data_IF_471527107429
#
_entry.id   IF_471527107429
#
_cell.length_a   1.000
_cell.length_b   1.000
_cell.length_c   1.000
_cell.angle_alpha   90.00
_cell.angle_beta   90.00
_cell.angle_gamma   90.00
#
_symmetry.space_group_name_H-M   'P 1'
#
loop_
_entity.id
_entity.type
_entity.pdbx_description
1 polymer ?
#
# COMPACT_ATOMS: atom_id res chain seq x y z
N UNK A 1 10.08 -19.47 7.01
CA UNK A 1 8.82 -18.94 6.20
C UNK A 1 8.12 -17.78 6.03
N UNK A 2 8.44 -16.23 5.50
CA UNK A 2 8.46 -15.19 5.15
C UNK A 2 8.22 -14.56 6.57
N UNK A 3 7.73 -14.71 7.58
CA UNK A 3 7.09 -13.26 8.62
C UNK A 3 5.84 -12.97 8.59
N UNK A 4 4.89 -13.29 7.00
CA UNK A 4 4.05 -12.07 6.61
C UNK A 4 2.94 -13.14 7.28
N UNK A 5 2.04 -12.26 7.89
CA UNK A 5 0.62 -12.32 8.30
C UNK A 5 -0.38 -11.71 7.77
N UNK A 6 -1.27 -12.00 7.66
CA UNK A 6 -2.44 -11.51 7.07
C UNK A 6 -2.95 -10.14 6.50
N UNK A 7 -2.60 -9.19 7.50
CA UNK A 7 -2.52 -7.92 7.42
C UNK A 7 -1.45 -7.25 6.32
N UNK A 8 -0.55 -8.15 6.81
CA UNK A 8 0.77 -7.37 5.14
C UNK A 8 0.18 -7.95 4.21
N UNK A 9 -0.18 -9.33 3.98
CA UNK A 9 -0.09 -9.94 2.49
C UNK A 9 -1.43 -8.94 2.29
N UNK A 10 -2.62 -8.48 2.84
CA UNK A 10 -3.65 -7.87 2.39
C UNK A 10 -2.73 -6.10 1.98
N UNK A 11 -1.80 -5.53 2.82
CA UNK A 11 -1.63 -4.79 2.41
C UNK A 11 -0.57 -4.49 0.93
N UNK A 12 -0.08 -5.59 0.70
CA UNK A 12 0.82 -5.75 -0.41
C UNK A 12 0.39 -5.97 -1.79
N UNK A 13 -0.86 -6.79 -1.68
CA UNK A 13 -1.92 -7.15 -2.52
C UNK A 13 -2.83 -5.90 -3.02
N UNK A 14 -2.95 -4.70 -1.87
CA UNK A 14 -3.73 -4.09 -2.23
C UNK A 14 -4.00 -2.79 -3.45
N UNK A 15 -2.58 -2.10 -3.36
CA UNK A 15 -1.92 -1.31 -4.44
C UNK A 15 -2.05 -1.20 -5.68
N UNK A 16 -1.46 -2.44 -6.09
CA UNK A 16 -1.47 -2.84 -7.63
C UNK A 16 -2.94 -2.84 -8.56
N UNK A 17 -3.75 -3.98 -7.63
CA UNK A 17 -5.03 -3.71 -8.45
C UNK A 17 -5.83 -2.54 -8.12
N UNK A 18 -5.98 -1.71 -6.96
CA UNK A 18 -6.12 -0.21 -7.32
C UNK A 18 -5.53 0.43 -8.16
N UNK A 19 -4.18 -0.05 -8.41
CA UNK A 19 -3.95 1.19 -9.63
C UNK A 19 -4.18 0.75 -10.78
N UNK A 20 -4.41 -0.83 -11.00
CA UNK A 20 -4.77 -1.10 -12.42
C UNK A 20 -6.63 -0.95 -12.27
N UNK A 21 -7.12 -0.86 -11.70
CA UNK A 21 -8.96 -0.46 -11.79
C UNK A 21 -8.72 1.25 -12.46
N UNK A 22 -7.65 1.83 -11.46
CA UNK A 22 -8.07 3.21 -11.96
C UNK A 22 -6.88 3.23 -13.67
N UNK A 23 -6.12 3.08 -14.03
CA UNK A 23 -5.97 2.73 -15.00
C UNK A 23 -6.77 2.39 -15.99
N UNK A 24 -7.09 1.13 -16.11
CA UNK A 24 -8.47 0.60 -16.46
C UNK A 24 -9.61 1.84 -17.01
N UNK A 25 -10.19 2.74 -15.96
CA UNK A 25 -10.92 3.68 -16.54
C UNK A 25 -10.53 4.56 -17.04
N UNK A 26 -9.61 5.43 -16.81
CA UNK A 26 -8.55 6.26 -17.60
C UNK A 26 -8.55 5.82 -19.18
N UNK A 27 -8.08 4.46 -19.28
CA UNK A 27 -7.74 4.15 -20.69
C UNK A 27 -9.58 3.91 -21.28
N UNK A 28 -10.43 3.57 -20.61
CA UNK A 28 -12.07 3.44 -21.34
C UNK A 28 -12.25 4.90 -21.54
N UNK A 29 -11.81 5.93 -20.63
CA UNK A 29 -12.21 7.35 -21.68
C UNK A 29 -11.15 7.99 -22.23
N UNK A 30 -10.10 7.46 -22.44
CA UNK A 30 -9.54 8.12 -23.06
C UNK A 30 -9.58 7.26 -24.87
N UNK A 31 -9.61 5.79 -24.14
CA UNK A 31 -10.24 5.41 -25.54
C UNK A 31 -11.90 6.01 -26.23
N UNK A 32 -12.58 6.18 -25.26
CA UNK A 32 -14.07 6.82 -25.94
C UNK A 32 -14.05 8.24 -26.76
N UNK A 33 -12.78 9.23 -26.06
CA UNK A 33 -12.20 10.27 -26.78
C UNK A 33 -11.66 10.36 -27.98
N UNK A 34 -10.48 9.25 -28.45
CA UNK A 34 -9.97 9.08 -29.37
C UNK A 34 -10.44 8.21 -30.21
N UNK A 35 -10.95 7.01 -29.65
CA UNK A 35 -11.56 6.23 -30.99
C UNK A 35 -10.57 5.28 -31.34
N UNK A 36 -9.27 5.31 -30.58
CA UNK A 36 -8.35 4.40 -30.06
C UNK A 36 -8.64 2.99 -29.86
N UNK A 37 -8.60 1.90 -30.44
CA UNK A 37 -8.68 0.65 -30.21
C UNK A 37 -7.32 -0.20 -29.74
N UNK A 38 -6.43 0.44 -29.41
CA UNK A 38 -5.61 0.04 -28.70
C UNK A 38 -5.64 0.40 -27.20
N UNK A 39 -6.01 1.68 -26.92
CA UNK A 39 -6.64 2.14 -25.28
C UNK A 39 -7.59 0.97 -24.86
N UNK A 40 -8.86 1.09 -25.74
CA UNK A 40 -9.74 -0.08 -25.32
C UNK A 40 -9.33 -1.64 -24.81
N UNK A 41 -8.52 -1.90 -25.73
CA UNK A 41 -7.96 -3.16 -25.12
C UNK A 41 -7.02 -3.18 -24.01
N UNK A 42 -6.38 -2.45 -23.90
CA UNK A 42 -5.76 -2.07 -22.14
C UNK A 42 -6.47 -1.65 -21.80
N UNK A 43 -7.46 -1.08 -21.40
CA UNK A 43 -8.65 -0.70 -20.61
C UNK A 43 -9.44 -2.04 -20.03
N UNK A 44 -9.16 -2.97 -21.49
CA UNK A 44 -10.11 -4.39 -20.42
C UNK A 44 -8.88 -5.03 -19.97
N UNK A 45 -7.79 -5.32 -20.63
CA UNK A 45 -6.90 -5.59 -19.98
C UNK A 45 -6.43 -5.73 -18.39
N UNK A 46 -6.50 -4.41 -17.98
CA UNK A 46 -6.28 -3.68 -17.01
C UNK A 46 -7.34 -3.65 -16.15
N UNK A 47 -8.42 -3.91 -16.31
CA UNK A 47 -9.66 -3.82 -15.66
C UNK A 47 -9.53 -5.57 -15.42
N UNK A 48 -9.14 -6.54 -16.06
CA UNK A 48 -9.19 -7.92 -16.13
C UNK A 48 -8.38 -8.32 -14.81
N UNK A 49 -6.76 -8.03 -14.73
CA UNK A 49 -6.10 -7.96 -13.61
C UNK A 49 -5.98 -7.14 -12.68
N UNK A 50 -7.23 -5.80 -12.65
CA UNK A 50 -7.42 -5.41 -11.51
C UNK A 50 -8.88 -5.77 -10.60
N UNK A 51 -9.40 -6.56 -11.45
CA UNK A 51 -10.40 -7.54 -10.95
C UNK A 51 -9.70 -8.82 -9.92
N UNK A 52 -9.25 -9.13 -10.76
CA UNK A 52 -9.06 -10.61 -10.10
C UNK A 52 -7.48 -9.86 -8.77
N UNK A 53 -6.84 -9.11 -9.02
CA UNK A 53 -6.05 -8.56 -8.14
C UNK A 53 -6.97 -8.22 -7.20
N UNK A 54 -7.68 -7.48 -7.09
CA UNK A 54 -8.79 -7.06 -6.26
C UNK A 54 -9.73 -7.88 -5.62
N UNK A 55 -9.78 -9.11 -5.85
CA UNK A 55 -10.99 -10.17 -5.19
C UNK A 55 -9.74 -10.80 -4.59
N UNK A 56 -8.26 -11.04 -4.63
CA UNK A 56 -7.27 -11.48 -3.84
C UNK A 56 -6.88 -10.72 -3.00
N UNK A 57 -7.19 -9.29 -3.36
CA UNK A 57 -6.73 -7.80 -1.47
C UNK A 57 -8.08 -8.06 -0.79
N UNK A 58 -9.48 -8.42 -1.58
CA UNK A 58 -10.24 -9.10 -0.77
C UNK A 58 -10.51 -9.56 0.33
N UNK A 59 -9.80 -10.79 -0.24
CA UNK A 59 -10.28 -12.25 0.44
C UNK A 59 -8.67 -12.06 1.36
N UNK A 60 -7.55 -11.60 0.58
CA UNK A 60 -6.79 -11.04 2.10
C UNK A 60 -7.21 -10.29 3.38
N UNK A 61 -7.56 -9.51 2.79
CA UNK A 61 -8.59 -7.99 3.85
C UNK A 61 -9.03 -9.06 5.23
N UNK A 62 -9.99 -10.41 4.19
CA UNK A 62 -11.34 -10.87 5.27
C UNK A 62 -10.41 -11.99 6.40
N UNK A 63 -9.18 -12.44 5.66
CA UNK A 63 -8.34 -12.99 6.73
C UNK A 63 -7.86 -11.80 7.41
N UNK A 64 -7.63 -11.15 7.36
CA UNK A 64 -6.63 -10.27 8.31
C UNK A 64 -7.57 -9.23 9.77
N UNK A 65 -8.78 -9.02 8.65
CA UNK A 65 -9.60 -8.86 9.94
C UNK A 65 -9.99 -9.49 10.87
N UNK A 66 -9.83 -11.28 10.84
CA UNK A 66 -10.56 -12.10 11.45
C UNK A 66 -9.14 -12.37 12.84
N UNK A 67 -7.75 -11.68 12.05
CA UNK A 67 -6.79 -12.17 12.87
C UNK A 67 -6.10 -11.05 13.93
N UNK A 68 -6.94 -10.34 13.64
CA UNK A 68 -6.19 -8.46 14.32
C UNK A 68 -7.32 -8.16 15.64
N UNK A 69 -6.67 -8.04 16.73
CA UNK A 69 -7.37 -8.47 18.31
C UNK A 69 -8.04 -6.69 17.79
N UNK A 70 -9.17 -6.08 18.25
CA UNK A 70 -9.61 -4.83 18.17
C UNK A 70 -10.71 -4.09 19.27
N UNK A 71 -11.03 -3.16 19.38
CA UNK A 71 -12.08 -2.99 20.27
C UNK A 71 -13.40 -2.83 19.10
N UNK A 72 -14.85 -2.02 19.29
CA UNK A 72 -16.06 -1.98 19.07
C UNK A 72 -15.24 -0.74 17.84
N UNK A 73 -14.52 0.17 18.28
CA UNK A 73 -14.52 1.45 17.69
C UNK A 73 -13.56 1.02 15.88
N UNK A 74 -12.68 0.46 16.34
CA UNK A 74 -11.88 -0.03 14.71
C UNK A 74 -12.85 -1.08 14.42
N UNK A 75 -13.53 -2.61 15.39
CA UNK A 75 -14.89 -3.15 14.39
C UNK A 75 -15.70 -2.25 12.98
N UNK A 76 -16.35 -1.09 13.63
CA UNK A 76 -17.18 -0.87 13.03
C UNK A 76 -16.63 0.27 11.49
N UNK A 77 -15.76 0.16 12.28
CA UNK A 77 -14.60 1.04 10.95
C UNK A 77 -14.23 -0.23 9.90
N UNK A 78 -14.02 -1.02 10.44
CA UNK A 78 -13.31 -2.39 9.74
C UNK A 78 -14.66 -3.35 8.82
N UNK A 79 -15.59 -3.21 9.47
CA UNK A 79 -16.69 -3.56 8.57
C UNK A 79 -17.22 -2.26 8.25
N UNK A 80 -17.54 -1.17 7.71
CA UNK A 80 -17.48 -0.48 6.55
C UNK A 80 -16.05 -0.45 5.55
N UNK A 81 -15.24 -0.61 5.92
CA UNK A 81 -14.04 -0.20 4.84
C UNK A 81 -14.36 -1.90 4.01
N UNK A 82 -14.87 -2.69 4.57
CA UNK A 82 -15.35 -4.48 4.09
C UNK A 82 -16.26 -3.96 3.41
N UNK A 83 -17.21 -3.48 3.65
CA UNK A 83 -18.85 -3.23 2.73
C UNK A 83 -18.31 -2.55 1.46
N UNK A 84 -18.12 -1.48 1.86
CA UNK A 84 -17.09 -0.55 0.81
C UNK A 84 -16.68 -1.48 -0.22
N UNK A 85 -15.35 -2.05 -0.07
CA UNK A 85 -14.41 -2.70 -0.67
C UNK A 85 -15.41 -4.21 -1.65
N UNK A 86 -16.38 -4.90 -0.69
CA UNK A 86 -17.39 -5.73 -1.10
C UNK A 86 -17.88 -4.63 -2.98
N UNK A 87 -18.90 -3.62 -2.27
CA UNK A 87 -19.70 -3.13 -3.21
C UNK A 87 -18.79 -2.38 -4.05
N UNK A 88 -17.09 -2.02 -4.19
CA UNK A 88 -16.77 -1.72 -4.96
C UNK A 88 -16.39 -2.42 -6.18
N UNK A 89 -15.64 -3.75 -5.49
CA UNK A 89 -15.27 -4.90 -6.54
C UNK A 89 -16.44 -5.80 -6.98
N UNK A 90 -17.68 -5.84 -6.51
CA UNK A 90 -18.71 -6.22 -6.92
C UNK A 90 -19.31 -5.23 -8.35
N UNK A 91 -18.72 -3.88 -8.38
CA UNK A 91 -19.26 -2.87 -9.07
C UNK A 91 -18.28 -3.46 -10.52
N UNK A 92 -17.04 -3.34 -10.42
CA UNK A 92 -16.27 -3.72 -11.18
C UNK A 92 -16.63 -4.88 -11.59
N UNK A 93 -16.40 -6.01 -11.32
CA UNK A 93 -16.90 -6.88 -11.17
C UNK A 93 -18.05 -6.89 -12.64
N UNK A 94 -19.38 -6.62 -12.12
CA UNK A 94 -20.71 -6.68 -13.09
C UNK A 94 -20.03 -5.60 -14.21
N UNK A 95 -19.06 -4.55 -14.14
CA UNK A 95 -18.71 -4.22 -15.06
C UNK A 95 -17.74 -5.11 -16.56
N UNK A 96 -16.97 -6.04 -15.86
CA UNK A 96 -16.31 -6.65 -16.65
C UNK A 96 -17.03 -8.34 -17.07
N UNK A 97 -18.21 -8.25 -16.23
CA UNK A 97 -18.86 -9.47 -16.39
C UNK A 97 -19.63 -8.95 -18.05
N UNK A 98 -20.44 -8.23 -17.93
CA UNK A 98 -21.03 -7.52 -18.90
C UNK A 98 -20.41 -7.08 -20.33
N UNK A 99 -19.24 -6.54 -19.87
CA UNK A 99 -18.25 -6.56 -21.32
C UNK A 99 -18.02 -8.10 -22.10
N UNK A 100 -17.64 -8.70 -21.36
CA UNK A 100 -17.19 -10.36 -21.55
C UNK A 100 -18.71 -11.06 -22.01
N UNK A 101 -20.07 -10.75 -21.55
CA UNK A 101 -20.80 -11.35 -22.18
C UNK A 101 -21.50 -10.51 -23.58
N UNK A 102 -21.00 -9.42 -23.17
CA UNK A 102 -21.34 -8.89 -25.10
C UNK A 102 -20.15 -8.81 -26.10
N UNK A 103 -19.56 -9.58 -25.39
CA UNK A 103 -17.95 -10.29 -26.43
C UNK A 103 -17.37 -9.23 -27.00
N UNK A 104 -17.30 -7.86 -25.70
CA UNK A 104 -17.25 -6.54 -26.60
C UNK A 104 -17.48 -5.68 -27.11
N UNK A 105 -18.50 -5.97 -27.68
CA UNK A 105 -19.30 -5.73 -28.97
C UNK A 105 -20.71 -5.07 -28.29
N UNK A 106 -20.44 -3.96 -27.51
CA UNK A 106 -21.68 -2.76 -26.89
C UNK A 106 -22.23 -1.70 -28.02
N UNK A 107 -23.19 -1.92 -27.82
CA UNK A 107 -23.77 -0.46 -28.32
C UNK A 107 -23.60 0.42 -27.75
N UNK A 108 -23.07 2.03 -28.34
CA UNK A 108 -22.51 2.94 -27.42
C UNK A 108 -23.55 3.85 -26.02
N UNK A 109 -24.69 3.37 -26.16
CA UNK A 109 -25.42 3.36 -25.09
C UNK A 109 -25.33 2.67 -24.00
N UNK A 110 -25.18 1.04 -24.02
CA UNK A 110 -24.14 0.19 -22.92
C UNK A 110 -22.98 0.55 -22.56
N UNK A 111 -22.47 0.73 -23.84
CA UNK A 111 -20.97 1.18 -23.33
C UNK A 111 -20.24 2.88 -22.34
N UNK A 112 -21.31 3.45 -22.60
CA UNK A 112 -21.67 4.62 -21.76
C UNK A 112 -22.10 4.77 -20.18
N UNK A 113 -22.99 3.56 -20.63
CA UNK A 113 -23.76 3.17 -19.02
C UNK A 113 -22.55 2.62 -18.11
N UNK A 114 -21.91 1.50 -18.91
CA UNK A 114 -20.66 0.76 -18.14
C UNK A 114 -19.70 1.72 -17.87
N UNK A 115 -19.35 2.81 -18.43
CA UNK A 115 -18.29 4.19 -17.97
C UNK A 115 -18.84 4.32 -16.73
N UNK A 116 -19.92 5.01 -17.29
CA UNK A 116 -20.58 5.76 -15.77
C UNK A 116 -20.03 4.71 -14.51
N UNK A 117 -20.55 3.34 -15.04
CA UNK A 117 -20.65 2.48 -13.37
C UNK A 117 -18.72 2.43 -13.13
N UNK A 118 -18.15 2.39 -14.30
CA UNK A 118 -16.55 2.08 -13.59
C UNK A 118 -16.22 3.55 -12.80
N UNK A 119 -16.78 4.75 -13.42
CA UNK A 119 -16.21 6.12 -12.72
C UNK A 119 -17.06 6.00 -11.05
N UNK A 120 -18.07 5.84 -11.25
CA UNK A 120 -18.60 5.45 -10.01
C UNK A 120 -17.74 3.95 -9.09
N UNK A 121 -17.50 3.19 -9.48
CA UNK A 121 -16.88 2.20 -8.95
C UNK A 121 -15.25 2.92 -8.10
N UNK A 122 -14.75 3.53 -9.31
CA UNK A 122 -13.53 4.57 -8.71
C UNK A 122 -13.80 5.09 -7.69
N UNK A 123 -14.67 6.35 -7.31
CA UNK A 123 -15.02 6.66 -6.46
C UNK A 123 -15.32 5.92 -5.17
N UNK A 124 -15.50 4.77 -5.13
CA UNK A 124 -15.94 3.73 -4.62
C UNK A 124 -14.45 3.09 -3.85
N UNK A 125 -13.43 2.94 -4.95
CA UNK A 125 -12.23 2.75 -4.57
C UNK A 125 -11.48 3.79 -3.98
N UNK A 126 -11.63 4.52 -4.52
CA UNK A 126 -10.89 6.13 -3.43
C UNK A 126 -11.38 6.16 -2.15
N UNK A 127 -12.70 6.19 -1.65
CA UNK A 127 -13.34 6.08 -0.58
C UNK A 127 -12.86 4.79 0.63
N UNK A 128 -12.79 3.44 -0.37
CA UNK A 128 -12.19 2.47 0.72
C UNK A 128 -10.92 2.79 0.49
N UNK A 129 -10.01 3.13 0.36
CA UNK A 129 -8.58 3.56 0.44
C UNK A 129 -8.92 4.38 1.21
N UNK A 130 -9.49 5.90 1.87
CA UNK A 130 -9.79 6.65 2.77
C UNK A 130 -10.13 5.74 3.97
N UNK A 131 -10.89 4.96 3.93
CA UNK A 131 -11.35 4.00 5.34
C UNK A 131 -10.14 3.12 5.39
N UNK A 132 -9.33 2.38 4.35
CA UNK A 132 -8.39 1.97 5.04
C UNK A 132 -7.20 2.40 5.45
N UNK A 133 -6.56 3.83 5.12
CA UNK A 133 -5.96 4.85 5.38
C UNK A 133 -6.46 5.22 6.79
N UNK A 134 -7.63 5.85 7.32
CA UNK A 134 -7.81 5.78 8.91
C UNK A 134 -7.61 4.66 9.78
N UNK A 135 -8.06 3.29 8.84
CA UNK A 135 -7.69 2.36 9.87
C UNK A 135 -6.33 2.01 10.73
N UNK A 136 -5.14 2.30 9.73
CA UNK A 136 -3.62 2.32 10.11
C UNK A 136 -3.46 4.06 11.00
N UNK A 137 -4.05 5.13 9.94
CA UNK A 137 -3.46 6.29 10.82
C UNK A 137 -3.89 6.49 11.71
N UNK A 138 -4.90 6.38 12.17
CA UNK A 138 -5.41 6.74 13.26
C UNK A 138 -6.22 5.90 14.48
N UNK A 139 -6.26 4.39 14.24
CA UNK A 139 -6.18 3.02 14.80
C UNK A 139 -4.77 2.16 15.24
N UNK A 140 -3.73 2.65 13.95
CA UNK A 140 -2.90 1.16 14.02
C UNK A 140 -2.87 -0.22 13.76
N UNK A 141 -3.78 -0.17 13.26
CA UNK A 141 -5.25 -1.28 12.88
C UNK A 141 -3.74 -2.43 12.01
N UNK A 142 -3.69 -3.23 12.20
CA UNK A 142 -2.01 -4.15 11.80
C UNK A 142 -0.86 -4.24 12.56
N UNK A 143 -0.63 -3.25 12.63
CA UNK A 143 0.49 -3.23 13.77
C UNK A 143 0.41 -3.40 15.25
N UNK A 144 1.44 -5.16 15.40
CA UNK A 144 1.43 -5.27 16.41
C UNK A 144 1.76 -4.21 17.65
N UNK A 145 1.03 -4.02 18.86
CA UNK A 145 1.00 -3.10 19.93
C UNK A 145 2.86 -3.12 20.80
N UNK A 146 3.36 -4.54 20.80
CA UNK A 146 4.65 -4.61 21.83
C UNK A 146 5.74 -3.49 20.15
N UNK A 147 5.57 -3.58 18.47
CA UNK A 147 6.13 -2.81 17.77
C UNK A 147 5.55 -1.26 18.09
N UNK A 148 4.50 -0.66 18.33
CA UNK A 148 4.24 0.53 18.36
C UNK A 148 4.64 1.25 19.96
N UNK A 149 4.60 0.43 20.83
CA UNK A 149 5.70 0.72 22.46
C UNK A 149 7.44 0.95 21.63
N UNK A 150 7.59 0.24 21.07
CA UNK A 150 9.33 0.10 20.79
C UNK A 150 9.61 1.12 19.91
N UNK A 151 8.46 1.44 18.91
CA UNK A 151 8.69 2.76 17.96
C UNK A 151 8.69 4.11 19.26
N UNK A 152 7.39 4.41 19.96
CA UNK A 152 7.48 5.45 20.63
C UNK A 152 7.97 5.50 21.58
N UNK A 153 9.16 4.34 22.55
CA UNK A 153 10.26 4.70 22.96
C UNK A 153 11.55 5.08 22.36
N UNK A 154 11.57 4.30 21.18
CA UNK A 154 12.70 5.55 20.47
C UNK A 154 12.70 6.72 19.73
N UNK A 155 11.20 7.02 19.84
CA UNK A 155 11.06 8.67 19.74
C UNK A 155 11.26 9.67 20.57
N UNK A 156 10.66 9.27 21.94
CA UNK A 156 10.57 10.21 23.14
C UNK A 156 12.33 9.48 23.54
N UNK A 157 13.20 8.93 23.13
CA UNK A 157 14.45 9.05 23.86
C UNK A 157 15.19 9.84 22.45
N UNK A 158 14.50 9.65 21.04
CA UNK A 158 15.56 10.41 20.69
C UNK A 158 15.27 11.76 20.55
N UNK A 159 14.66 12.45 20.89
CA UNK A 159 14.15 13.72 21.22
C UNK A 159 15.11 14.72 22.22
N UNK A 160 15.96 13.87 23.15
CA UNK A 160 16.94 14.26 23.72
C UNK A 160 18.31 14.93 23.77
N UNK A 161 18.27 15.39 22.08
CA UNK A 161 19.53 15.43 21.74
C UNK A 161 19.71 16.99 22.18
N UNK A 162 20.59 17.04 23.31
CA UNK A 162 20.85 18.38 23.89
C UNK A 162 21.04 19.22 22.95
N UNK A 163 20.93 20.70 22.91
CA UNK A 163 20.97 21.80 21.97
C UNK A 163 22.89 22.18 22.26
N UNK A 164 22.89 21.36 21.63
CA UNK A 164 25.09 22.23 21.04
C UNK A 164 25.92 20.68 20.76
N UNK A 165 25.15 19.53 19.91
CA UNK A 165 25.34 18.44 18.91
C UNK A 165 25.13 19.12 17.59
N UNK A 166 25.90 19.71 16.97
CA UNK A 166 26.12 19.93 15.21
C UNK A 166 26.82 18.29 14.76
N UNK A 167 25.62 17.55 14.23
CA UNK A 167 26.07 16.33 13.50
C UNK A 167 27.21 16.58 12.28
N UNK A 168 27.94 16.53 12.15
CA UNK A 168 29.21 16.81 10.98
C UNK A 168 28.28 16.20 10.21
N UNK A 169 27.46 16.51 8.93
CA UNK A 169 27.04 15.46 7.94
C UNK A 169 28.67 15.53 6.81
N UNK A 170 29.60 14.55 7.03
CA UNK A 170 30.66 14.14 6.36
C UNK A 170 30.50 14.45 4.89
N UNK A 171 30.20 15.31 4.24
CA UNK A 171 30.23 15.30 2.54
C UNK A 171 31.69 14.39 2.23
N UNK A 172 31.22 13.33 1.68
CA UNK A 172 32.29 12.54 0.80
C UNK A 172 32.83 13.28 -0.30
N UNK A 173 34.17 13.68 -0.09
CA UNK A 173 35.09 14.33 -1.08
C UNK A 173 35.80 13.10 -1.41
N UNK A 174 35.63 12.53 -2.75
CA UNK A 174 36.35 11.44 -3.14
C UNK A 174 37.83 12.44 -3.87
N UNK A 175 38.74 11.90 -3.17
CA UNK A 175 40.27 12.03 -4.17
C UNK A 175 41.80 12.27 -2.80
N UNK A 176 42.58 11.40 -3.42
CA UNK A 176 43.52 11.20 -2.96
C UNK A 176 44.16 10.60 -1.82
N UNK A 177 44.84 9.12 -1.88
CA UNK A 177 46.09 8.61 -1.39
C UNK A 177 46.83 9.81 -0.49
N UNK A 178 47.52 9.19 0.57
CA UNK A 178 48.64 8.89 1.24
C UNK A 178 48.70 8.69 2.83
N UNK A 179 49.35 7.30 2.38
CA UNK A 179 50.40 6.84 3.70
C UNK A 179 50.23 6.84 4.91
N UNK A 180 50.40 6.20 5.83
CA UNK A 180 51.12 5.39 7.04
C UNK A 180 50.92 7.25 8.59
N UNK A 181 49.96 6.68 9.33
CA UNK A 181 50.12 7.50 10.69
C UNK A 181 49.93 6.20 11.29
N UNK A 182 50.76 5.64 12.34
CA UNK A 182 50.61 4.60 13.80
C UNK A 182 49.28 5.04 14.45
N UNK A 183 49.08 3.77 14.69
CA UNK A 183 47.93 4.07 15.52
C UNK A 183 48.78 4.55 17.06
N UNK A 184 47.77 5.64 18.01
CA UNK A 184 48.13 5.80 19.23
C UNK A 184 47.53 4.84 20.07
N UNK A 185 48.39 4.43 21.34
CA UNK A 185 47.79 2.98 22.25
C UNK A 185 46.60 4.10 23.12
N UNK A 186 45.46 3.51 23.06
CA UNK A 186 44.26 3.43 23.80
C UNK A 186 44.01 3.05 25.01
N UNK A 187 44.41 3.61 26.19
CA UNK A 187 44.31 2.87 27.64
C UNK A 187 42.73 2.27 27.98
N UNK A 188 42.49 1.43 28.28
CA UNK A 188 41.33 0.83 28.86
C UNK A 188 41.28 0.83 29.94
N UNK A 189 39.53 0.99 30.62
CA UNK A 189 39.32 0.97 32.08
C UNK A 189 39.90 -0.04 32.99
N UNK A 190 40.32 -0.25 34.29
CA UNK A 190 40.05 -1.36 34.66
C UNK A 190 39.01 -2.35 34.94
N UNK A 191 39.57 -3.50 34.05
CA UNK A 191 38.55 -4.76 34.32
C UNK A 191 38.01 -5.01 32.55
N UNK A 192 38.34 -4.01 31.32
CA UNK A 192 37.78 -5.02 30.33
C UNK A 192 38.76 -5.99 29.80
N UNK A 193 38.08 -7.06 29.42
CA UNK A 193 39.10 -8.45 28.40
C UNK A 193 39.67 -8.19 27.18
N UNK A 194 41.08 -8.20 27.12
CA UNK A 194 41.28 -7.78 25.78
C UNK A 194 40.49 -8.44 24.29
N UNK A 195 40.59 -7.47 23.31
CA UNK A 195 39.98 -8.25 22.13
C UNK A 195 41.06 -7.77 20.80
N UNK A 196 41.57 -9.03 20.17
CA UNK A 196 42.63 -9.20 19.11
C UNK A 196 41.70 -8.24 17.89
N UNK A 197 42.30 -7.30 17.26
CA UNK A 197 42.01 -6.58 15.93
C UNK A 197 42.47 -7.42 14.53
#
# INVERSE_FOLDING_TARGET
>A
MFGYDAARWHALLNDLPAALLLVAVLFDIAAAATKRESLMWAGIWTLWAGVIGGWAAVVAGKLASSSIDHGEAIHELMEKHENMALLTMGLFTVVLVWRLFRRFQMPAQELAFTRVLSVVGLLGLVWTGVLGGRLIFQHAAGIPSRTLQVELENREEGHDHQPGEEHEHGTADTTKTDTTKAAAPHTHAPGTPPHSH
#
